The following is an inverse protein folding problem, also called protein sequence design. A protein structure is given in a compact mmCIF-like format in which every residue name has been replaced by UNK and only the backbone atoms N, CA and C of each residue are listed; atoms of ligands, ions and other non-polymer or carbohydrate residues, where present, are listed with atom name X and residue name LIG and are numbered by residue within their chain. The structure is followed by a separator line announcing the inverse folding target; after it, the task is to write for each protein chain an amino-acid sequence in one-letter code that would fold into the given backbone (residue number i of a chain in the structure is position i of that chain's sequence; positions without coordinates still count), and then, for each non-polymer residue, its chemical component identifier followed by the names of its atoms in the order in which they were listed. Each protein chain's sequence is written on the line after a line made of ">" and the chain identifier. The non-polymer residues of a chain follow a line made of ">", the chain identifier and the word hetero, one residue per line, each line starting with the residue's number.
data_IF_523579819206
#
_entry.id   IF_523579819206
#
_cell.length_a   1.000
_cell.length_b   1.000
_cell.length_c   1.000
_cell.angle_alpha   90.00
_cell.angle_beta   90.00
_cell.angle_gamma   90.00
#
_symmetry.space_group_name_H-M   'P 1'
#
loop_
_entity.id
_entity.type
_entity.pdbx_description
1 polymer ?
#
# COMPACT_ATOMS: atom_id res chain seq x y z
N UNK A 1 -9.59 26.92 -21.85
CA UNK A 1 -10.02 26.06 -20.62
C UNK A 1 -9.52 24.82 -20.46
N UNK A 2 -8.07 24.51 -20.62
CA UNK A 2 -7.62 23.25 -19.91
C UNK A 2 -6.24 23.39 -18.83
N UNK A 3 -5.60 24.97 -18.90
CA UNK A 3 -4.35 24.83 -18.44
C UNK A 3 -5.25 24.84 -16.99
N UNK A 4 -6.30 25.20 -16.15
CA UNK A 4 -6.28 25.74 -14.51
C UNK A 4 -6.40 23.91 -14.21
N UNK A 5 -7.00 23.22 -14.75
CA UNK A 5 -7.33 22.14 -14.31
C UNK A 5 -6.33 20.92 -14.63
N UNK A 6 -5.29 21.12 -15.78
CA UNK A 6 -4.67 20.33 -15.41
C UNK A 6 -3.54 21.04 -14.24
N UNK A 7 -3.15 21.98 -13.90
CA UNK A 7 -2.49 22.79 -13.08
C UNK A 7 -2.87 22.30 -11.42
N UNK A 8 -4.10 22.26 -11.37
CA UNK A 8 -4.92 21.06 -10.14
C UNK A 8 -4.65 20.43 -10.03
N UNK A 9 -4.67 18.96 -11.42
CA UNK A 9 -3.97 17.97 -11.16
C UNK A 9 -2.77 17.72 -10.51
N UNK A 10 -1.66 18.53 -11.36
CA UNK A 10 -0.04 18.59 -11.06
C UNK A 10 -0.38 19.03 -9.22
N UNK A 11 -0.88 19.57 -8.85
CA UNK A 11 -0.66 19.95 -7.55
C UNK A 11 -1.78 18.93 -6.24
N UNK A 12 -2.61 18.19 -7.27
CA UNK A 12 -3.07 16.96 -6.14
C UNK A 12 -2.36 16.28 -5.88
N UNK A 13 -1.31 15.86 -7.42
CA UNK A 13 -0.74 15.04 -7.52
C UNK A 13 1.01 14.60 -6.54
N UNK A 14 0.91 16.14 -6.63
CA UNK A 14 2.20 16.53 -5.59
C UNK A 14 1.63 16.58 -4.32
N UNK A 15 0.44 16.71 -4.00
CA UNK A 15 0.03 16.12 -2.25
C UNK A 15 -0.02 15.13 -2.01
N UNK A 16 -0.05 14.01 -2.63
CA UNK A 16 -0.15 12.92 -2.61
C UNK A 16 0.85 12.21 -2.35
N UNK A 17 2.07 13.16 -2.72
CA UNK A 17 3.18 12.56 -2.95
C UNK A 17 3.88 12.87 -1.08
N UNK A 18 3.61 14.20 -1.36
CA UNK A 18 4.13 14.34 0.00
C UNK A 18 3.60 14.21 1.37
N UNK A 19 2.30 13.78 1.29
CA UNK A 19 1.37 13.13 1.97
C UNK A 19 1.46 11.56 2.54
N UNK A 20 2.49 10.43 1.41
CA UNK A 20 2.88 9.54 1.53
C UNK A 20 4.11 9.37 1.68
N UNK A 21 4.85 10.39 1.50
CA UNK A 21 5.95 10.27 2.27
C UNK A 21 6.21 10.91 3.46
N UNK A 22 5.39 11.42 4.24
CA UNK A 22 5.43 11.55 5.60
C UNK A 22 4.31 10.18 6.28
N UNK A 23 3.92 9.97 6.11
CA UNK A 23 3.35 8.66 6.32
C UNK A 23 4.48 7.52 5.98
N UNK A 24 4.70 7.57 5.34
CA UNK A 24 6.20 6.28 5.03
C UNK A 24 6.75 6.08 5.41
N UNK A 25 7.75 8.19 5.97
CA UNK A 25 8.89 7.84 6.64
C UNK A 25 8.53 7.23 8.17
N UNK A 26 7.68 7.15 8.79
CA UNK A 26 7.35 6.43 10.03
C UNK A 26 7.56 4.79 9.78
N UNK A 27 7.27 4.30 8.74
CA UNK A 27 7.14 2.82 8.78
C UNK A 27 8.84 2.28 8.56
N UNK A 28 8.84 1.12 9.25
CA UNK A 28 10.32 0.67 9.44
C UNK A 28 10.09 -0.09 8.17
N UNK A 29 10.90 -1.16 8.24
CA UNK A 29 11.71 -2.23 7.44
C UNK A 29 10.42 -3.10 7.03
N UNK A 30 9.97 -3.21 5.46
CA UNK A 30 8.32 -3.49 5.52
C UNK A 30 8.46 -4.32 4.10
N UNK A 31 7.69 -5.47 4.10
CA UNK A 31 7.73 -6.10 2.91
C UNK A 31 6.28 -5.83 2.09
N UNK A 32 5.96 -5.93 0.77
CA UNK A 32 5.29 -4.90 0.02
C UNK A 32 4.36 -6.61 -0.37
N UNK A 33 3.04 -7.06 -0.28
CA UNK A 33 2.19 -8.09 -0.68
C UNK A 33 1.97 -7.84 -1.62
N UNK A 34 1.76 -8.99 -2.63
CA UNK A 34 0.63 -8.36 -3.49
C UNK A 34 -0.07 -9.71 -4.31
N UNK A 35 -1.70 -9.76 -3.90
CA UNK A 35 -2.04 -11.07 -4.57
C UNK A 35 -3.92 -10.60 -5.61
N UNK A 36 -4.54 -10.96 -5.72
CA UNK A 36 -5.58 -11.02 -6.34
C UNK A 36 -6.70 -10.47 -4.97
N UNK A 37 -7.22 -9.32 -5.70
CA UNK A 37 -8.39 -8.21 -5.03
C UNK A 37 -9.23 -9.36 -4.60
N UNK A 38 -9.66 -10.78 -5.48
CA UNK A 38 -11.38 -11.02 -5.88
C UNK A 38 -11.24 -12.80 -4.94
N UNK A 39 -10.23 -12.74 -4.42
CA UNK A 39 -10.03 -14.16 -4.02
C UNK A 39 -10.62 -14.24 -2.65
N UNK A 40 -11.41 -15.07 -2.29
CA UNK A 40 -12.78 -14.75 -0.92
C UNK A 40 -11.72 -15.68 0.11
N UNK A 41 -12.40 -15.08 1.62
CA UNK A 41 -11.88 -15.51 2.43
C UNK A 41 -11.25 -17.32 2.62
N UNK A 42 -12.27 -18.17 2.19
CA UNK A 42 -12.48 -19.33 2.51
C UNK A 42 -11.56 -20.25 1.51
N UNK A 43 -11.07 -19.17 0.67
CA UNK A 43 -9.93 -20.29 -0.82
C UNK A 43 -8.16 -20.52 0.22
N UNK A 44 -8.31 -21.47 -0.57
CA UNK A 44 -6.58 -21.89 0.15
C UNK A 44 -5.79 -20.50 0.30
N UNK A 45 -5.32 -19.88 -0.88
CA UNK A 45 -4.39 -18.66 -1.47
C UNK A 45 -4.94 -17.36 0.04
N UNK A 46 -5.86 -17.42 0.23
CA UNK A 46 -6.19 -16.21 0.92
C UNK A 46 -5.55 -16.53 2.98
N UNK A 47 -6.12 -18.04 2.86
CA UNK A 47 -5.25 -18.69 4.21
C UNK A 47 -3.90 -18.76 4.32
N UNK A 48 -3.31 -19.03 3.07
CA UNK A 48 -2.06 -18.97 2.94
C UNK A 48 -0.92 -17.51 3.16
N UNK A 49 -2.10 -16.25 2.90
CA UNK A 49 -1.46 -14.94 2.36
C UNK A 49 -1.52 -14.58 3.78
N UNK A 50 -3.09 -15.08 4.77
CA UNK A 50 -2.97 -14.54 6.15
C UNK A 50 -1.28 -15.29 6.84
N UNK A 51 -1.10 -16.30 6.86
CA UNK A 51 -0.17 -16.98 7.44
C UNK A 51 1.43 -16.30 6.89
N UNK A 52 1.10 -15.91 6.09
CA UNK A 52 2.66 -15.62 5.09
C UNK A 52 2.83 -13.85 5.95
N UNK A 53 1.60 -13.44 5.85
CA UNK A 53 1.40 -11.60 6.42
C UNK A 53 1.59 -11.94 8.05
N UNK A 54 1.81 -13.22 8.96
CA UNK A 54 1.57 -13.16 10.00
C UNK A 54 2.98 -13.56 10.52
N UNK A 55 3.82 -13.97 9.73
CA UNK A 55 5.37 -14.83 9.80
C UNK A 55 6.27 -13.75 9.31
N UNK A 56 5.78 -12.50 8.62
CA UNK A 56 6.39 -11.26 8.33
C UNK A 56 6.72 -10.69 9.51
N UNK A 57 5.56 -10.36 10.38
CA UNK A 57 5.15 -9.21 11.15
C UNK A 57 6.03 -10.29 12.09
N UNK A 58 6.35 -11.36 12.30
CA UNK A 58 6.67 -11.73 13.84
C UNK A 58 8.48 -12.01 13.24
N UNK A 59 8.66 -11.88 11.88
CA UNK A 59 10.00 -11.54 11.42
C UNK A 59 10.87 -9.98 11.86
N UNK A 60 9.77 -9.28 12.48
CA UNK A 60 9.95 -8.08 12.87
C UNK A 60 10.07 -6.76 11.37
N UNK A 61 9.44 -7.31 10.22
CA UNK A 61 8.77 -6.43 9.60
C UNK A 61 7.26 -5.64 9.55
N UNK A 62 7.47 -4.48 8.88
CA UNK A 62 5.77 -4.21 8.30
C UNK A 62 5.51 -5.08 7.08
N UNK A 63 4.14 -5.00 6.59
CA UNK A 63 3.44 -5.61 6.11
C UNK A 63 2.24 -4.69 5.60
#
# INVERSE_FOLDING_TARGET
>A
MGLARETWRLFRILSEFVDGFEVMSKVGPAVSVFGSARTQPDHPAYQQAMHCGRLICDAGFSV
#
